data_IF_873612463897
#
_entry.id   IF_873612463897
#
_cell.length_a   1.000
_cell.length_b   1.000
_cell.length_c   1.000
_cell.angle_alpha   90.00
_cell.angle_beta   90.00
_cell.angle_gamma   90.00
#
_symmetry.space_group_name_H-M   'P 1'
#
loop_
_entity.id
_entity.type
_entity.pdbx_description
1 polymer ?
#
# COMPACT_ATOMS: atom_id res chain seq x y z
N UNK A 1 9.77 16.16 15.54
CA UNK A 1 10.11 14.45 15.73
C UNK A 1 10.10 14.08 17.09
N UNK A 2 9.37 13.54 18.09
CA UNK A 2 9.03 12.75 18.67
C UNK A 2 9.67 11.69 18.49
N UNK A 3 10.45 11.21 19.97
CA UNK A 3 10.98 9.83 19.44
C UNK A 3 9.66 9.25 20.16
N UNK A 4 8.84 8.25 18.81
CA UNK A 4 8.16 7.12 19.39
C UNK A 4 9.00 5.58 19.77
N UNK A 5 8.44 6.30 21.29
CA UNK A 5 9.16 5.03 22.49
C UNK A 5 8.32 3.74 22.18
N UNK A 6 8.77 2.72 21.66
CA UNK A 6 7.78 1.34 21.11
C UNK A 6 7.82 0.66 22.47
N UNK A 7 6.56 0.66 22.95
CA UNK A 7 6.31 0.67 24.02
C UNK A 7 6.81 -1.01 23.92
N UNK A 8 8.06 -0.98 25.24
CA UNK A 8 7.81 -2.70 25.31
C UNK A 8 7.22 -3.79 25.44
N UNK A 9 7.19 -4.88 24.80
CA UNK A 9 6.60 -5.69 24.55
C UNK A 9 5.52 -6.11 23.45
N UNK A 10 5.72 -5.73 22.64
CA UNK A 10 4.56 -5.60 21.31
C UNK A 10 5.31 -5.93 20.37
N UNK A 11 4.62 -7.20 20.13
CA UNK A 11 4.93 -8.35 19.05
C UNK A 11 4.48 -7.35 17.71
N UNK A 12 5.12 -8.33 16.75
CA UNK A 12 4.17 -8.28 15.72
C UNK A 12 2.79 -8.71 15.51
N UNK A 13 1.65 -8.26 15.11
CA UNK A 13 0.51 -9.22 14.91
C UNK A 13 0.43 -10.41 13.52
N UNK A 14 1.48 -10.27 13.05
CA UNK A 14 1.70 -11.26 12.02
C UNK A 14 3.21 -11.94 11.83
N UNK A 15 3.14 -13.07 11.60
CA UNK A 15 4.69 -13.81 11.42
C UNK A 15 4.97 -13.39 10.06
N UNK A 16 6.43 -13.54 10.29
CA UNK A 16 7.06 -13.31 9.01
C UNK A 16 7.90 -14.72 8.39
N UNK A 17 7.58 -14.95 7.33
CA UNK A 17 8.74 -15.75 6.46
C UNK A 17 9.70 -15.90 5.93
N UNK A 18 10.36 -16.29 6.08
CA UNK A 18 11.93 -16.40 5.54
C UNK A 18 12.57 -14.73 5.55
N UNK A 19 12.66 -14.82 7.00
CA UNK A 19 12.78 -13.20 7.47
C UNK A 19 14.75 -13.53 7.32
N UNK A 20 15.47 -13.75 6.96
CA UNK A 20 16.68 -14.04 6.07
C UNK A 20 16.66 -12.97 5.24
N UNK A 21 15.54 -12.77 4.37
CA UNK A 21 15.39 -12.33 3.09
C UNK A 21 15.55 -11.22 2.79
N UNK A 22 15.14 -10.66 3.98
CA UNK A 22 14.50 -8.65 4.42
C UNK A 22 15.34 -8.47 4.79
N UNK A 23 15.38 -6.86 4.27
CA UNK A 23 16.47 -5.91 4.82
C UNK A 23 15.74 -5.05 6.20
N UNK A 24 14.53 -5.67 6.51
CA UNK A 24 13.93 -4.62 7.47
C UNK A 24 14.38 -5.91 9.12
N UNK A 25 15.07 -5.30 9.98
CA UNK A 25 14.55 -6.49 11.25
C UNK A 25 13.13 -6.34 12.12
N UNK A 26 12.75 -7.22 12.71
CA UNK A 26 11.79 -7.51 13.52
C UNK A 26 10.86 -5.84 14.04
N UNK A 27 11.66 -5.26 14.99
CA UNK A 27 11.81 -4.00 15.33
C UNK A 27 11.92 -3.20 14.30
N UNK A 28 12.30 -3.02 13.13
CA UNK A 28 11.99 -2.16 12.42
C UNK A 28 10.72 -2.45 11.47
N UNK A 29 10.22 -2.85 10.97
CA UNK A 29 8.98 -3.67 10.91
C UNK A 29 7.85 -3.38 11.83
N UNK A 30 7.82 -3.49 13.09
CA UNK A 30 6.74 -2.97 13.76
C UNK A 30 7.02 -1.55 14.29
N UNK A 31 7.71 -0.63 13.77
CA UNK A 31 7.84 0.73 14.02
C UNK A 31 7.13 1.66 12.90
N UNK A 32 7.29 0.85 12.03
CA UNK A 32 6.92 0.95 10.53
C UNK A 32 5.47 0.78 10.84
N UNK A 33 5.26 -0.97 11.23
CA UNK A 33 3.32 -0.86 11.29
C UNK A 33 3.19 0.00 12.48
N UNK A 34 3.56 0.13 13.10
CA UNK A 34 3.42 1.23 14.47
C UNK A 34 2.88 2.90 13.53
N UNK A 35 3.56 3.27 12.71
CA UNK A 35 3.01 4.36 12.16
C UNK A 35 1.89 4.75 11.76
N UNK A 36 0.91 3.57 11.37
CA UNK A 36 -0.91 3.38 10.82
C UNK A 36 -1.16 3.80 12.42
N UNK A 37 -2.28 4.44 12.18
CA UNK A 37 -3.17 4.66 13.13
C UNK A 37 -4.33 3.02 13.95
N UNK A 38 -4.66 2.70 15.07
CA UNK A 38 -4.86 1.67 15.49
C UNK A 38 -6.12 1.24 15.13
N UNK A 39 -6.90 2.57 14.35
CA UNK A 39 -8.18 2.05 13.46
C UNK A 39 -7.73 1.33 12.03
N UNK A 40 -6.95 1.91 11.66
CA UNK A 40 -6.06 1.51 10.18
C UNK A 40 -5.63 0.10 10.41
N UNK A 41 -5.18 -0.74 11.14
CA UNK A 41 -4.26 -1.50 11.83
C UNK A 41 -5.20 -2.50 12.22
N UNK A 42 -6.29 -2.38 12.78
CA UNK A 42 -7.58 -3.50 12.95
C UNK A 42 -8.36 -3.99 11.91
N UNK A 43 -8.40 -2.49 10.35
CA UNK A 43 -9.08 -3.07 9.45
C UNK A 43 -8.12 -3.77 8.24
N UNK A 44 -6.77 -3.75 8.66
CA UNK A 44 -6.08 -3.96 7.86
C UNK A 44 -6.52 -5.72 7.60
N UNK A 45 -6.32 -6.51 6.52
CA UNK A 45 -6.20 -8.19 6.30
C UNK A 45 -4.89 -8.53 6.41
N UNK A 46 -4.16 -7.74 6.60
CA UNK A 46 -2.24 -8.51 6.43
C UNK A 46 -2.57 -9.79 7.12
N UNK A 47 -2.28 -10.66 6.58
CA UNK A 47 -1.94 -12.40 7.04
C UNK A 47 -0.49 -12.63 7.66
N UNK A 48 0.24 -12.05 6.75
CA UNK A 48 1.44 -12.34 6.55
C UNK A 48 2.53 -11.71 6.11
N UNK A 49 4.18 -11.52 6.87
CA UNK A 49 4.91 -11.15 5.42
C UNK A 49 6.30 -12.27 4.84
N UNK A 50 6.56 -12.17 3.61
CA UNK A 50 7.75 -13.25 3.59
C UNK A 50 8.46 -12.51 3.09
N UNK A 51 9.42 -12.70 2.95
CA UNK A 51 10.70 -12.20 2.05
C UNK A 51 11.05 -13.39 0.64
N UNK A 52 11.34 -12.56 -0.13
CA UNK A 52 11.41 -12.88 -1.56
C UNK A 52 12.86 -13.09 -1.76
N UNK A 53 13.88 -13.70 -2.88
CA UNK A 53 14.83 -13.27 -3.64
C UNK A 53 14.92 -12.30 -4.17
N UNK A 54 16.40 -12.12 -4.19
CA UNK A 54 16.45 -10.37 -5.48
C UNK A 54 15.85 -10.55 -6.80
N UNK A 55 14.71 -9.87 -7.13
CA UNK A 55 14.38 -10.31 -8.12
C UNK A 55 14.56 -8.96 -9.51
N UNK A 56 14.38 -9.18 -10.71
CA UNK A 56 14.93 -8.14 -11.68
C UNK A 56 13.78 -8.00 -12.81
N UNK A 57 13.70 -7.43 -13.45
CA UNK A 57 12.75 -7.33 -14.66
C UNK A 57 13.76 -8.08 -15.79
N UNK A 58 13.73 -8.84 -16.50
CA UNK A 58 14.83 -9.28 -17.38
C UNK A 58 14.87 -8.60 -18.54
N UNK A 59 16.44 -7.99 -19.25
CA UNK A 59 16.54 -7.48 -20.39
C UNK A 59 15.46 -7.64 -22.09
N UNK A 60 15.33 -8.90 -22.17
CA UNK A 60 14.53 -8.99 -22.87
C UNK A 60 13.03 -8.93 -22.53
N UNK A 61 12.18 -8.82 -21.31
CA UNK A 61 10.79 -8.55 -21.30
C UNK A 61 10.49 -7.72 -22.12
N UNK A 62 9.20 -8.12 -22.85
CA UNK A 62 8.31 -7.93 -23.89
C UNK A 62 7.67 -6.62 -23.12
N UNK A 63 7.78 -5.55 -24.58
CA UNK A 63 7.18 -3.63 -23.81
C UNK A 63 5.40 -4.12 -24.13
N UNK A 64 4.66 -5.62 -24.64
CA UNK A 64 3.92 -6.18 -24.73
C UNK A 64 2.98 -6.84 -23.83
N UNK A 65 1.47 -7.14 -24.02
CA UNK A 65 0.92 -7.22 -22.59
C UNK A 65 0.63 -8.82 -21.98
N UNK A 66 2.07 -9.39 -22.35
CA UNK A 66 2.04 -11.07 -21.56
C UNK A 66 2.53 -10.62 -20.63
N UNK A 67 2.57 -9.59 -19.69
CA UNK A 67 4.07 -9.10 -18.34
C UNK A 67 5.11 -9.17 -18.83
N UNK A 68 5.60 -8.35 -17.70
CA UNK A 68 7.32 -8.61 -18.10
C UNK A 68 8.05 -10.12 -17.35
N UNK A 69 8.91 -10.46 -17.83
CA UNK A 69 9.90 -11.73 -17.53
C UNK A 69 10.85 -11.29 -16.66
N UNK A 70 10.60 -11.83 -15.32
CA UNK A 70 11.39 -11.74 -14.26
C UNK A 70 12.53 -12.74 -14.22
N UNK A 71 13.54 -12.72 -13.95
CA UNK A 71 15.02 -12.75 -13.53
C UNK A 71 15.67 -12.63 -11.89
N UNK A 72 15.95 -13.51 -11.42
CA UNK A 72 16.88 -13.90 -10.12
C UNK A 72 18.61 -13.57 -10.55
N UNK A 73 18.86 -13.87 -11.84
CA UNK A 73 20.49 -13.82 -12.19
C UNK A 73 20.60 -11.89 -13.09
N UNK A 74 21.77 -11.09 -12.01
CA UNK A 74 21.74 -10.01 -12.90
C UNK A 74 23.00 -9.25 -13.83
N UNK A 75 23.17 -10.96 -14.81
CA UNK A 75 23.25 -10.14 -15.62
C UNK A 75 22.18 -10.28 -17.08
N UNK A 76 20.77 -11.13 -16.35
CA UNK A 76 20.11 -11.23 -17.55
C UNK A 76 19.06 -10.02 -16.77
N UNK A 77 19.19 -8.72 -15.75
CA UNK A 77 18.62 -7.74 -15.44
C UNK A 77 18.63 -6.93 -16.88
N UNK A 78 17.12 -6.31 -17.12
CA UNK A 78 17.19 -5.04 -17.85
C UNK A 78 18.06 -3.69 -17.40
N UNK A 79 18.15 -3.60 -15.85
CA UNK A 79 19.00 -2.94 -15.35
C UNK A 79 18.91 -3.30 -13.71
N UNK A 80 20.43 -2.91 -12.79
CA UNK A 80 20.23 -3.68 -11.75
C UNK A 80 19.19 -2.98 -11.12
N UNK A 81 18.62 -1.39 -11.08
CA UNK A 81 17.75 -0.79 -10.36
C UNK A 81 16.48 -1.03 -11.09
N UNK A 82 16.10 -2.04 -11.86
CA UNK A 82 15.19 -2.29 -12.41
C UNK A 82 14.23 -3.68 -11.86
N UNK A 83 14.19 -3.41 -10.45
CA UNK A 83 13.81 -4.57 -9.63
C UNK A 83 11.97 -4.61 -9.13
N UNK A 84 11.83 -5.54 -8.75
CA UNK A 84 10.23 -5.81 -7.67
C UNK A 84 10.83 -5.52 -6.44
N UNK A 85 10.11 -4.77 -5.68
CA UNK A 85 10.50 -4.16 -4.71
C UNK A 85 9.84 -5.05 -2.97
N UNK A 86 8.07 -5.08 -3.85
CA UNK A 86 7.39 -5.58 -3.01
C UNK A 86 6.00 -5.52 -4.09
N UNK A 87 5.20 -6.41 -3.37
CA UNK A 87 4.04 -6.92 -4.31
C UNK A 87 3.16 -7.48 -2.75
N UNK A 88 1.49 -7.21 -2.67
CA UNK A 88 0.68 -7.80 -2.05
C UNK A 88 0.27 -8.92 -3.19
N UNK A 89 -0.46 -9.49 -2.39
CA UNK A 89 -1.26 -10.79 -3.05
C UNK A 89 -2.53 -11.30 -1.79
N UNK A 90 -3.68 -10.88 -2.33
CA UNK A 90 -4.88 -11.29 -1.75
C UNK A 90 -5.55 -12.54 -1.97
N UNK A 91 -6.15 -13.09 -1.04
CA UNK A 91 -7.20 -14.20 -1.35
C UNK A 91 -8.04 -14.38 -0.56
N UNK A 92 -9.33 -15.00 -0.80
CA UNK A 92 -10.28 -15.53 0.24
C UNK A 92 -9.74 -17.10 0.99
N UNK A 93 -10.47 -16.94 1.91
CA UNK A 93 -10.27 -18.39 2.86
C UNK A 93 -11.19 -19.04 2.56
N UNK A 94 -10.66 -20.17 1.47
CA UNK A 94 -12.43 -20.62 1.50
C UNK A 94 -13.08 -21.48 2.11
N UNK A 95 -12.96 -21.48 3.34
CA UNK A 95 -13.84 -22.05 4.65
C UNK A 95 -14.58 -20.70 4.70
N UNK A 96 -14.37 -19.68 4.96
CA UNK A 96 -15.23 -18.66 5.83
C UNK A 96 -14.84 -17.31 4.98
N UNK A 97 -14.51 -17.18 3.61
CA UNK A 97 -14.62 -16.32 2.58
C UNK A 97 -14.05 -15.11 3.13
N UNK A 98 -13.35 -15.19 4.26
CA UNK A 98 -12.49 -13.92 4.43
C UNK A 98 -11.37 -13.80 3.75
N UNK A 99 -11.62 -12.81 3.01
CA UNK A 99 -10.25 -11.40 2.56
C UNK A 99 -8.88 -11.22 3.76
N UNK A 100 -7.73 -12.29 3.17
CA UNK A 100 -6.54 -11.79 3.85
C UNK A 100 -5.62 -11.76 2.60
N UNK A 101 -4.13 -10.80 2.94
CA UNK A 101 -3.74 -10.31 2.55
C UNK A 101 -1.99 -10.76 2.98
N UNK A 102 -1.31 -11.21 1.57
CA UNK A 102 0.22 -11.59 2.08
C UNK A 102 0.73 -10.62 1.36
N UNK A 103 1.86 -10.19 2.42
CA UNK A 103 2.76 -8.90 1.64
C UNK A 103 4.26 -10.00 1.56
N UNK A 104 4.90 -9.51 0.44
CA UNK A 104 6.10 -9.84 -0.49
C UNK A 104 6.76 -8.79 -0.95
N UNK A 105 8.05 -8.90 0.13
CA UNK A 105 8.97 -8.00 -0.14
C UNK A 105 10.62 -8.80 -0.47
N UNK A 106 10.90 -8.08 -1.76
CA UNK A 106 12.04 -8.93 -2.45
C UNK A 106 13.22 -8.29 -2.00
N UNK A 107 14.02 -8.97 -1.60
CA UNK A 107 15.50 -8.75 -1.01
C UNK A 107 16.32 -7.61 -2.27
N UNK A 108 17.24 -6.65 -1.46
CA UNK A 108 17.74 -5.83 -2.32
C UNK A 108 19.11 -6.36 -2.63
N UNK A 109 19.82 -6.71 -3.85
CA UNK A 109 20.93 -7.01 -4.10
C UNK A 109 21.77 -5.85 -3.19
N UNK A 110 22.75 -6.13 -2.94
CA UNK A 110 23.78 -5.37 -2.47
C UNK A 110 24.53 -4.66 -3.80
N UNK A 111 24.76 -5.06 -5.55
CA UNK A 111 24.98 -4.67 -6.05
C UNK A 111 23.78 -3.16 -7.05
N UNK A 112 22.83 -3.44 -6.47
CA UNK A 112 21.66 -2.70 -7.15
C UNK A 112 22.34 -1.30 -6.21
N UNK A 113 22.25 -1.01 -5.00
CA UNK A 113 22.34 0.11 -4.17
C UNK A 113 22.99 -0.11 -2.56
N UNK A 114 23.23 0.83 -1.92
CA UNK A 114 24.29 0.67 -0.77
C UNK A 114 23.37 0.15 0.55
N UNK A 115 23.83 -0.24 1.36
CA UNK A 115 21.94 -1.14 2.90
C UNK A 115 21.45 0.06 3.13
N UNK A 116 22.00 1.11 3.38
CA UNK A 116 21.15 2.27 3.71
C UNK A 116 19.86 2.35 3.13
N UNK A 117 20.32 2.31 1.58
CA UNK A 117 19.37 2.77 0.58
C UNK A 117 18.24 1.50 0.43
N UNK A 118 18.96 0.16 0.46
CA UNK A 118 18.33 -1.02 0.74
C UNK A 118 17.04 -0.94 1.59
N UNK A 119 17.69 -0.20 2.74
CA UNK A 119 16.37 -0.56 3.89
C UNK A 119 15.60 0.29 3.65
N UNK A 120 15.78 1.73 3.09
CA UNK A 120 14.71 2.75 2.77
C UNK A 120 13.96 2.09 1.98
N UNK A 121 13.93 1.38 0.55
CA UNK A 121 13.41 0.82 -0.07
C UNK A 121 12.55 -0.08 0.43
N UNK A 122 13.39 -0.94 1.34
CA UNK A 122 12.13 -1.78 1.86
C UNK A 122 11.42 -1.54 2.93
N UNK A 123 11.78 -0.05 3.39
CA UNK A 123 10.92 0.21 4.24
C UNK A 123 9.31 0.36 3.74
N UNK A 124 9.56 1.51 2.65
CA UNK A 124 8.72 2.41 1.75
C UNK A 124 7.78 1.51 0.96
N UNK A 125 8.38 0.33 0.70
CA UNK A 125 7.59 -1.19 0.24
C UNK A 125 6.77 -1.71 0.78
N UNK A 126 7.36 -1.92 2.24
CA UNK A 126 6.87 -2.67 3.33
C UNK A 126 5.25 -2.03 3.62
N UNK A 127 5.67 0.07 4.12
CA UNK A 127 4.40 0.67 4.17
C UNK A 127 3.82 0.81 3.42
N UNK A 128 3.62 1.10 1.87
CA UNK A 128 2.88 0.82 0.81
C UNK A 128 2.20 -0.09 0.61
N UNK A 129 2.74 -1.84 1.09
CA UNK A 129 2.04 -2.87 0.88
C UNK A 129 1.55 -3.15 2.01
N UNK A 130 1.45 -2.94 3.35
CA UNK A 130 0.28 -2.62 4.26
C UNK A 130 -0.84 -1.55 3.84
N UNK A 131 -0.66 -0.38 3.57
CA UNK A 131 -1.64 0.14 2.78
C UNK A 131 -2.53 -0.08 2.00
N UNK A 132 -2.01 -1.15 1.08
CA UNK A 132 -2.88 -2.09 0.55
C UNK A 132 -3.55 -2.88 1.28
N UNK A 133 -3.02 -3.56 2.23
CA UNK A 133 -3.77 -4.14 3.07
C UNK A 133 -5.23 -3.81 3.71
N UNK A 134 -5.16 -2.42 3.69
CA UNK A 134 -6.04 -1.58 4.53
C UNK A 134 -7.14 -0.78 3.47
N UNK A 135 -6.84 -0.84 2.27
CA UNK A 135 -7.63 -0.29 1.48
C UNK A 135 -8.47 -1.85 0.80
N UNK A 136 -7.54 -2.86 0.58
CA UNK A 136 -8.51 -3.75 0.03
C UNK A 136 -9.90 -4.31 0.88
N UNK A 137 -9.80 -4.21 1.88
CA UNK A 137 -11.40 -4.42 2.25
C UNK A 137 -12.70 -3.82 1.79
N UNK A 138 -12.39 -1.96 1.43
CA UNK A 138 -13.31 -1.12 0.99
C UNK A 138 -14.00 -2.02 -0.56
N UNK A 139 -12.46 -1.98 -1.16
CA UNK A 139 -13.43 -2.49 -2.20
C UNK A 139 -13.34 -4.48 -3.08
N UNK A 140 -13.37 -4.90 -1.87
CA UNK A 140 -13.66 -6.51 -1.89
C UNK A 140 -14.88 -7.00 -1.39
N UNK A 141 -15.11 -6.03 0.20
CA UNK A 141 -16.22 -6.85 1.01
C UNK A 141 -17.29 -6.02 0.89
N UNK A 142 -18.43 -6.42 0.12
CA UNK A 142 -19.50 -5.92 0.50
C UNK A 142 -20.32 -5.47 1.82
N UNK A 143 -20.72 -4.53 2.07
CA UNK A 143 -21.25 -4.04 3.02
C UNK A 143 -19.57 -3.60 4.13
N UNK A 144 -18.87 -3.01 3.53
CA UNK A 144 -17.74 -2.53 4.17
C UNK A 144 -18.02 -0.87 4.80
N UNK A 145 -18.66 -0.96 5.72
CA UNK A 145 -19.21 0.33 5.96
C UNK A 145 -17.93 1.20 7.00
N UNK A 146 -17.44 2.08 6.92
CA UNK A 146 -16.44 2.85 7.92
C UNK A 146 -17.09 4.37 8.64
N UNK A 147 -16.96 4.48 9.60
CA UNK A 147 -17.11 5.66 10.36
C UNK A 147 -16.45 6.55 10.55
N UNK A 148 -15.94 7.61 9.90
CA UNK A 148 -14.85 8.55 9.79
C UNK A 148 -14.42 9.35 11.26
N UNK A 149 -13.48 10.22 11.28
CA UNK A 149 -13.78 11.08 11.93
C UNK A 149 -15.09 11.94 12.06
N UNK A 150 -15.19 12.33 11.36
CA UNK A 150 -16.56 12.57 11.63
C UNK A 150 -17.76 12.50 12.11
N UNK A 151 -17.95 11.21 12.53
CA UNK A 151 -19.00 10.96 12.80
C UNK A 151 -19.70 10.38 11.77
N UNK A 152 -19.68 10.48 10.31
CA UNK A 152 -19.88 9.88 9.32
C UNK A 152 -19.80 8.61 9.21
N UNK A 153 -21.10 7.73 8.50
CA UNK A 153 -20.60 6.00 7.82
C UNK A 153 -20.81 6.45 6.75
N UNK A 154 -20.10 6.20 5.80
CA UNK A 154 -19.82 5.76 4.57
C UNK A 154 -19.71 4.22 4.42
N UNK A 155 -20.29 4.15 2.70
CA UNK A 155 -19.44 2.73 2.46
C UNK A 155 -18.02 3.57 1.84
N UNK A 156 -17.41 2.07 2.26
CA UNK A 156 -15.81 2.10 2.06
C UNK A 156 -15.77 2.17 0.33
N UNK A 157 -16.47 1.64 0.05
CA UNK A 157 -16.20 1.39 -2.38
C UNK A 157 -15.96 2.63 -2.25
N UNK A 158 -17.62 3.29 -2.05
CA UNK A 158 -17.84 4.38 -2.99
C UNK A 158 -16.99 5.88 -2.29
N UNK A 159 -16.87 6.14 -0.86
CA UNK A 159 -15.61 7.05 -0.74
C UNK A 159 -14.50 6.40 -0.92
N UNK A 160 -13.68 5.40 -1.13
CA UNK A 160 -12.34 5.74 -2.14
C UNK A 160 -12.51 6.07 -3.53
N UNK A 161 -13.87 5.19 -4.20
CA UNK A 161 -13.74 5.15 -5.67
C UNK A 161 -14.36 6.84 -6.08
N UNK A 162 -15.41 7.24 -5.51
CA UNK A 162 -16.05 8.51 -6.05
C UNK A 162 -15.58 9.67 -5.21
N UNK A 163 -15.20 9.66 -3.78
CA UNK A 163 -14.38 10.68 -2.80
C UNK A 163 -13.34 11.01 -3.21
N UNK A 164 -12.44 9.73 -2.66
CA UNK A 164 -11.23 10.16 -3.11
C UNK A 164 -10.79 10.29 -4.23
N UNK A 165 -11.42 8.69 -5.03
CA UNK A 165 -10.89 8.88 -6.41
C UNK A 165 -11.10 10.30 -7.74
N UNK A 166 -12.38 10.81 -7.42
CA UNK A 166 -12.30 11.99 -8.05
C UNK A 166 -11.99 13.29 -7.46
N UNK A 167 -11.53 13.60 -6.23
CA UNK A 167 -10.33 13.74 -5.69
C UNK A 167 -8.90 14.32 -5.79
N UNK A 168 -8.78 13.39 -6.37
CA UNK A 168 -7.33 12.60 -6.43
C UNK A 168 -6.86 13.50 -7.97
N UNK A 169 -7.93 12.66 -9.21
CA UNK A 169 -8.20 13.64 -10.44
C UNK A 169 -7.79 14.85 -10.75
N UNK A 170 -7.77 15.90 -9.65
CA UNK A 170 -7.83 17.19 -9.74
C UNK A 170 -6.41 17.78 -9.56
N UNK A 171 -5.66 16.79 -9.24
CA UNK A 171 -3.89 17.67 -9.06
C UNK A 171 -3.01 16.46 -10.13
N UNK A 172 -1.72 16.50 -10.07
CA UNK A 172 -1.00 15.66 -10.51
C UNK A 172 -0.43 14.39 -9.27
N UNK A 173 -0.24 12.95 -10.06
CA UNK A 173 -0.25 12.00 -9.38
C UNK A 173 0.81 12.32 -8.05
N UNK A 174 0.73 11.68 -7.21
CA UNK A 174 1.25 11.82 -5.72
C UNK A 174 2.75 11.86 -5.80
N UNK A 175 2.91 10.67 -6.54
CA UNK A 175 4.47 9.78 -7.05
C UNK A 175 4.54 9.86 -8.65
N UNK A 176 6.14 9.29 -8.72
CA UNK A 176 6.07 9.30 -10.46
C UNK A 176 5.60 7.78 -10.96
N UNK A 177 5.21 6.82 -9.84
CA UNK A 177 4.75 5.75 -9.71
C UNK A 177 3.22 5.61 -10.13
N UNK A 178 2.29 6.23 -9.05
CA UNK A 178 0.96 6.23 -9.08
C UNK A 178 1.08 7.27 -10.95
N UNK A 179 1.75 7.56 -11.20
CA UNK A 179 1.75 8.39 -12.50
C UNK A 179 1.43 6.99 -13.88
N UNK A 180 2.15 6.14 -13.72
CA UNK A 180 1.82 5.12 -14.75
C UNK A 180 0.47 4.93 -14.71
N UNK A 181 -0.65 4.75 -13.72
CA UNK A 181 -1.72 4.26 -13.63
C UNK A 181 -3.37 5.69 -14.23
N UNK A 182 -2.09 7.07 -14.86
CA UNK A 182 -2.89 7.96 -15.05
C UNK A 182 -2.81 8.28 -16.94
N UNK A 183 -3.98 8.83 -17.39
CA UNK A 183 -3.80 9.58 -18.67
C UNK A 183 -3.56 10.80 -18.01
N UNK A 184 -3.28 11.30 -19.46
CA UNK A 184 -3.12 12.91 -20.10
C UNK A 184 -3.46 13.82 -19.70
N UNK A 185 -4.98 13.47 -19.21
CA UNK A 185 -5.54 14.46 -18.73
C UNK A 185 -6.35 14.22 -17.19
N UNK A 186 -5.04 13.54 -16.66
CA UNK A 186 -5.11 12.90 -14.66
C UNK A 186 -5.92 11.80 -14.27
N UNK A 187 -7.51 11.85 -15.51
CA UNK A 187 -7.82 11.30 -15.30
C UNK A 187 -7.10 9.91 -14.98
N UNK A 188 -7.94 8.63 -13.77
CA UNK A 188 -7.57 7.47 -13.64
C UNK A 188 -7.57 6.58 -14.99
N UNK A 189 -6.61 5.71 -15.26
CA UNK A 189 -6.84 4.55 -16.65
C UNK A 189 -7.73 3.88 -16.20
N UNK A 190 -8.45 3.23 -17.07
CA UNK A 190 -9.94 2.41 -16.99
C UNK A 190 -9.80 1.29 -18.36
N UNK A 191 -8.89 0.81 -18.54
CA UNK A 191 -8.09 0.09 -19.56
C UNK A 191 -8.38 -1.13 -18.74
N UNK A 192 -9.67 -2.46 -19.43
CA UNK A 192 -9.60 -3.62 -19.02
C UNK A 192 -10.09 -3.60 -17.41
N UNK A 193 -10.15 -3.10 -16.70
CA UNK A 193 -11.07 -2.85 -15.40
C UNK A 193 -9.96 -2.45 -14.49
N UNK A 194 -9.11 -1.52 -14.79
CA UNK A 194 -7.87 -1.27 -14.05
C UNK A 194 -8.07 -0.34 -13.02
N UNK A 195 -9.32 0.14 -13.18
CA UNK A 195 -9.93 2.00 -12.87
C UNK A 195 -9.20 1.56 -10.69
N UNK A 196 -10.03 0.41 -10.27
CA UNK A 196 -9.72 0.31 -9.16
C UNK A 196 -8.33 0.28 -8.20
N UNK A 197 -7.92 -0.81 -9.56
CA UNK A 197 -6.06 -1.08 -9.09
C UNK A 197 -5.66 0.87 -9.39
N UNK A 198 -6.14 1.25 -9.89
CA UNK A 198 -5.26 2.94 -10.08
C UNK A 198 -5.70 3.39 -9.14
N UNK A 199 -6.83 3.19 -8.91
CA UNK A 199 -6.93 3.99 -7.14
C UNK A 199 -6.75 3.66 -5.94
N UNK A 200 -6.43 2.10 -5.89
CA UNK A 200 -5.69 1.28 -4.68
C UNK A 200 -4.12 1.75 -5.32
N UNK A 201 -3.41 2.31 -5.79
CA UNK A 201 -2.56 2.42 -6.14
C UNK A 201 -1.97 3.99 -5.88
N UNK A 202 -2.81 4.70 -6.44
CA UNK A 202 -2.60 6.06 -5.42
C UNK A 202 -3.07 6.57 -4.37
N UNK A 203 -4.07 5.56 -3.71
CA UNK A 203 -4.19 5.66 -2.27
C UNK A 203 -3.15 4.96 -1.55
N UNK A 204 -2.40 4.17 -1.61
CA UNK A 204 -2.04 3.17 -1.63
C UNK A 204 -0.18 4.19 -1.16
N UNK A 205 -0.08 4.88 -2.19
CA UNK A 205 1.09 5.63 -2.37
C UNK A 205 1.35 7.52 -1.49
N UNK A 206 -0.40 7.50 -1.31
CA UNK A 206 -0.78 8.58 -0.65
C UNK A 206 -0.61 8.29 0.92
N UNK A 207 -0.43 7.17 1.44
CA UNK A 207 -0.85 6.66 2.49
C UNK A 207 1.09 6.54 3.22
N UNK A 208 1.81 6.24 2.14
CA UNK A 208 3.08 6.09 2.22
C UNK A 208 3.49 7.51 2.43
N UNK A 209 3.27 8.48 1.28
CA UNK A 209 3.65 9.51 1.77
C UNK A 209 3.24 10.63 3.30
N UNK A 210 1.95 10.16 3.18
CA UNK A 210 1.76 10.52 4.80
C UNK A 210 2.43 10.43 5.96
N UNK A 211 2.65 9.03 5.39
CA UNK A 211 3.29 8.23 7.08
C UNK A 211 4.56 8.13 6.97
N UNK A 212 5.37 8.83 5.88
CA UNK A 212 7.01 8.78 5.70
C UNK A 212 7.29 10.23 5.40
N UNK A 213 6.23 11.16 4.90
CA UNK A 213 6.76 12.41 4.71
C UNK A 213 7.80 12.91 3.45
N UNK A 214 7.99 11.85 2.98
CA UNK A 214 8.19 12.03 1.52
C UNK A 214 8.07 11.43 0.24
N UNK A 215 7.98 11.32 -0.82
CA UNK A 215 7.57 10.70 -1.81
C UNK A 215 8.97 11.48 -3.41
N UNK A 216 8.37 10.28 -3.98
CA UNK A 216 9.51 10.20 -5.35
C UNK A 216 8.65 10.83 -6.25
N UNK A 217 8.74 12.21 -6.67
CA UNK A 217 7.93 12.64 -7.85
C UNK A 217 8.66 13.73 -8.98
N UNK A 218 8.06 14.36 -9.77
CA UNK A 218 9.34 15.49 -10.75
C UNK A 218 9.16 16.59 -9.70
N UNK A 219 8.10 17.20 -9.33
CA UNK A 219 8.32 18.51 -8.20
C UNK A 219 9.23 18.58 -7.24
N UNK A 220 10.10 18.72 -7.29
CA UNK A 220 11.24 18.58 -5.90
C UNK A 220 10.61 18.84 -4.97
N UNK A 221 9.81 20.62 -4.76
CA UNK A 221 8.97 20.57 -3.47
C UNK A 221 8.01 19.68 -2.80
N UNK A 222 7.76 19.06 -3.89
CA UNK A 222 6.79 17.68 -3.14
C UNK A 222 7.61 16.47 -2.30
N UNK A 223 8.85 16.70 -3.05
CA UNK A 223 9.41 15.60 -2.52
C UNK A 223 9.35 15.29 -1.02
N UNK A 224 9.51 16.74 -0.34
CA UNK A 224 9.92 16.74 1.05
C UNK A 224 8.45 17.24 1.72
N UNK A 225 7.45 17.63 0.97
CA UNK A 225 5.92 18.05 1.43
C UNK A 225 5.24 17.51 0.62
N UNK A 226 4.73 16.56 0.59
CA UNK A 226 4.23 15.62 -1.02
C UNK A 226 2.48 16.36 -1.03
N UNK A 227 1.99 16.63 0.05
CA UNK A 227 0.70 17.23 0.03
C UNK A 227 0.55 19.34 -0.28
N UNK A 228 1.77 19.65 -0.76
CA UNK A 228 1.85 20.68 -0.44
C UNK A 228 0.78 21.84 -1.58
N UNK A 229 0.29 20.89 -2.56
CA UNK A 229 -0.55 21.69 -3.04
C UNK A 229 -2.16 21.07 -3.16
N UNK A 230 -1.98 20.16 -2.79
CA UNK A 230 -3.20 19.19 -2.18
C UNK A 230 -3.69 18.96 -0.84
N UNK A 231 -3.83 19.86 0.12
CA UNK A 231 -4.43 19.65 1.48
C UNK A 231 -5.93 18.96 1.85
N UNK A 232 -6.59 18.90 0.43
CA UNK A 232 -8.01 18.26 0.81
C UNK A 232 -7.19 16.42 0.62
N UNK A 233 -6.66 16.21 -0.25
CA UNK A 233 -6.23 14.69 -0.52
C UNK A 233 -5.30 14.50 1.31
N UNK A 234 -4.50 15.14 1.52
CA UNK A 234 -4.04 15.05 2.87
C UNK A 234 -4.92 14.71 3.67
N UNK A 235 -6.29 15.68 4.16
CA UNK A 235 -7.48 15.20 4.63
C UNK A 235 -8.14 13.57 4.48
N UNK A 236 -8.59 13.60 3.12
CA UNK A 236 -8.97 12.33 3.30
C UNK A 236 -8.05 11.34 3.32
N UNK A 237 -6.78 11.29 3.22
CA UNK A 237 -5.97 10.35 3.67
C UNK A 237 -6.19 10.01 5.32
N UNK A 238 -5.70 11.31 5.97
CA UNK A 238 -6.01 11.12 7.45
C UNK A 238 -7.24 10.33 7.75
N UNK A 239 -8.60 10.96 7.07
CA UNK A 239 -9.67 10.38 7.70
C UNK A 239 -9.65 9.16 7.29
N UNK A 240 -9.51 8.65 6.21
CA UNK A 240 -9.58 6.96 5.50
C UNK A 240 -8.60 6.77 6.49
N UNK A 241 -7.73 6.55 7.37
CA UNK A 241 -6.60 5.86 7.85
C UNK A 241 -7.27 6.15 9.37
N UNK A 242 -7.74 7.10 9.96
CA UNK A 242 -8.54 6.90 10.85
C UNK A 242 -10.14 6.70 11.25
N UNK A 243 -10.68 6.56 10.12
CA UNK A 243 -12.20 5.44 10.12
C UNK A 243 -12.21 4.34 10.88
N UNK A 244 -13.07 3.99 11.59
CA UNK A 244 -13.17 2.87 12.42
C UNK A 244 -14.22 2.12 11.07
N UNK A 245 -13.90 0.71 11.73
CA UNK A 245 -15.29 -0.48 10.79
C UNK A 245 -16.12 -0.40 11.70
N UNK A 246 -17.52 -0.14 10.46
CA UNK A 246 -18.58 -0.04 11.53
C UNK A 246 -19.11 -2.22 11.45
N UNK A 247 -19.28 -2.46 12.84
CA UNK A 247 -19.61 -3.80 12.38
C UNK A 247 -21.05 -4.43 12.02
N UNK A 248 -20.73 -5.11 11.10
CA UNK A 248 -22.30 -5.63 10.37
C UNK A 248 -23.37 -6.12 11.36
N UNK A 249 -24.33 -5.07 11.28
CA UNK A 249 -25.08 -5.64 11.92
C UNK A 249 -26.04 -6.90 12.02
N UNK A 250 -26.23 -8.08 12.91
CA UNK A 250 -26.43 -9.24 12.89
C UNK A 250 -27.89 -8.79 12.53
N UNK A 251 -28.50 -9.38 11.53
CA UNK A 251 -30.00 -9.04 11.26
C UNK A 251 -30.49 -9.89 12.87
N UNK A 252 -31.36 -8.97 13.52
CA UNK A 252 -32.24 -9.66 14.67
C UNK A 252 -32.77 -10.40 13.60
N UNK A 253 -33.39 -11.88 13.74
CA UNK A 253 -34.13 -12.76 13.52
C UNK A 253 -35.98 -12.24 14.24
N UNK A 254 -35.92 -11.49 12.64
CA UNK A 254 -37.98 -10.96 12.77
C UNK A 254 -38.70 -12.31 13.60
N UNK A 255 -38.85 -12.01 14.80
CA UNK A 255 -39.74 -13.11 15.36
C UNK A 255 -41.02 -12.98 14.88
N UNK A 256 -41.24 -14.04 13.92
CA UNK A 256 -42.56 -14.73 14.05
C UNK A 256 -43.32 -15.11 14.44
#
# INVERSE_FOLDING_TARGET
>A
MVPCAIPLGKQLPFPLRDSKLLQLTREDMLALWLLFPEAARKRSVLRRVEGKPATWFHHDSPVSEIGPFITTEPTDALSLTALVPSYTKYRRFKKSGRLVCDIHLFNIHSLTCPPSVQHIVHAEGFVHEVAHSIIAPAFYNVGHQLKLPSDEIVDGFDWLAAVFGNAAEKYSPISHYAGVYRNADLSFRNNEGNLLTSISEEMAECVAAHLLGFVFCCDARRRFDPFRDRPEIKQLVHDFLHAELVPASIPTAEST
#
